data_IF_939385918330
#
_entry.id   IF_939385918330
#
_cell.length_a   1.000
_cell.length_b   1.000
_cell.length_c   1.000
_cell.angle_alpha   90.00
_cell.angle_beta   90.00
_cell.angle_gamma   90.00
#
_symmetry.space_group_name_H-M   'P 1'
#
loop_
_entity.id
_entity.type
_entity.pdbx_description
1 polymer ?
#
# COMPACT_ATOMS: atom_id res chain seq x y z
N UNK A 1 12.92 25.92 -4.36
CA UNK A 1 14.06 25.83 -4.07
C UNK A 1 13.79 24.29 -2.95
N UNK A 2 14.88 23.84 -3.07
CA UNK A 2 14.92 22.76 -2.40
C UNK A 2 14.35 22.52 -0.87
N UNK A 3 14.11 21.46 -0.94
CA UNK A 3 13.38 21.43 1.25
C UNK A 3 14.53 20.59 1.77
N UNK A 4 15.19 20.89 3.10
CA UNK A 4 16.19 20.32 3.59
C UNK A 4 15.01 19.62 4.88
N UNK A 5 15.43 18.33 4.64
CA UNK A 5 14.54 18.39 5.78
C UNK A 5 15.44 17.10 7.12
N UNK A 6 14.62 17.09 7.63
CA UNK A 6 15.91 16.18 8.93
C UNK A 6 15.41 14.73 8.99
N UNK A 7 16.34 13.88 8.22
CA UNK A 7 16.02 12.47 8.31
C UNK A 7 16.50 11.65 9.36
N UNK A 8 15.99 10.52 10.16
CA UNK A 8 16.25 9.97 11.17
C UNK A 8 16.86 8.55 10.55
N UNK A 9 17.54 7.94 11.09
CA UNK A 9 17.89 6.68 10.99
C UNK A 9 18.22 5.90 11.79
N UNK A 10 17.41 5.11 12.20
CA UNK A 10 17.50 3.89 13.18
C UNK A 10 17.71 2.25 12.74
N UNK A 11 18.48 1.85 13.37
CA UNK A 11 19.22 0.21 13.10
C UNK A 11 17.94 -0.38 14.26
N UNK A 12 17.31 -1.03 13.22
CA UNK A 12 15.98 -2.17 13.98
C UNK A 12 16.39 -2.80 15.41
N UNK A 13 15.28 -2.59 16.25
CA UNK A 13 15.99 -3.33 17.41
C UNK A 13 15.67 -3.90 18.01
N UNK A 14 16.18 -5.03 16.73
CA UNK A 14 15.90 -6.51 16.93
C UNK A 14 17.62 -7.41 16.90
N UNK A 15 18.04 -7.35 17.69
CA UNK A 15 19.23 -7.94 18.29
C UNK A 15 20.63 -7.63 17.58
N UNK A 16 20.81 -6.53 18.25
CA UNK A 16 22.53 -6.36 18.56
C UNK A 16 22.89 -7.68 19.04
N UNK A 17 23.18 -8.92 18.62
CA UNK A 17 23.79 -9.49 18.94
C UNK A 17 25.19 -9.68 19.50
N UNK A 18 25.79 -8.08 19.33
CA UNK A 18 27.02 -7.29 20.16
C UNK A 18 26.92 -6.87 21.53
N UNK A 19 26.00 -6.32 22.09
CA UNK A 19 25.73 -5.65 23.27
C UNK A 19 25.54 -4.35 22.61
N UNK A 20 26.37 -3.55 21.46
CA UNK A 20 26.21 -2.35 20.86
C UNK A 20 24.90 -1.69 20.90
N UNK A 21 24.81 -0.65 21.86
CA UNK A 21 23.00 0.22 21.64
C UNK A 21 23.89 0.92 20.32
N UNK A 22 23.47 1.24 19.28
CA UNK A 22 23.99 2.14 17.97
C UNK A 22 22.59 3.40 18.18
N UNK A 23 23.09 4.39 18.55
CA UNK A 23 22.46 6.30 19.20
C UNK A 23 22.09 6.10 17.78
N UNK A 24 20.35 6.54 17.92
CA UNK A 24 20.04 6.68 16.37
C UNK A 24 20.52 8.18 15.79
N UNK A 25 20.85 7.96 14.38
CA UNK A 25 21.97 9.14 13.87
C UNK A 25 20.47 10.27 12.88
N UNK A 26 21.09 11.59 13.03
CA UNK A 26 20.08 12.35 12.57
C UNK A 26 20.93 13.02 11.46
N UNK A 27 20.74 13.49 10.40
CA UNK A 27 21.51 13.66 9.01
C UNK A 27 20.16 15.02 8.66
N UNK A 28 20.97 16.28 8.05
CA UNK A 28 20.48 16.80 7.45
C UNK A 28 20.40 16.51 5.63
N UNK A 29 19.02 16.17 4.48
CA UNK A 29 19.62 15.51 3.82
C UNK A 29 18.01 16.48 2.91
N UNK A 30 18.88 16.99 1.56
CA UNK A 30 17.57 18.39 0.48
C UNK A 30 16.96 16.64 0.07
N UNK A 31 15.81 17.31 -0.07
CA UNK A 31 14.79 16.86 -1.73
C UNK A 31 14.37 17.65 -2.57
N UNK A 32 14.42 17.38 -3.89
CA UNK A 32 13.88 18.37 -4.74
C UNK A 32 12.30 18.57 -4.31
N UNK A 33 11.91 19.51 -4.90
CA UNK A 33 10.69 19.69 -4.36
C UNK A 33 9.83 19.68 -5.82
N UNK A 34 10.46 19.77 -6.86
CA UNK A 34 9.99 19.36 -8.04
C UNK A 34 11.05 18.70 -8.95
N UNK A 35 10.35 18.31 -10.52
CA UNK A 35 10.93 17.26 -11.33
C UNK A 35 12.16 17.56 -11.71
N UNK A 36 12.52 18.85 -11.84
CA UNK A 36 13.02 19.61 -12.57
C UNK A 36 14.40 19.76 -11.96
N UNK A 37 14.34 20.25 -10.20
CA UNK A 37 14.84 19.33 -9.26
C UNK A 37 15.66 18.06 -8.92
N UNK A 38 14.70 17.61 -9.14
CA UNK A 38 15.36 16.08 -8.99
C UNK A 38 16.26 15.44 -10.06
N UNK A 39 15.87 16.10 -11.08
CA UNK A 39 16.83 15.79 -12.54
C UNK A 39 18.27 16.57 -12.21
N UNK A 40 18.43 17.98 -11.42
CA UNK A 40 19.40 18.21 -11.81
C UNK A 40 19.97 17.48 -10.76
N UNK A 41 19.35 17.27 -9.69
CA UNK A 41 19.91 16.76 -8.06
C UNK A 41 20.60 14.89 -8.80
N UNK A 42 19.81 14.52 -9.49
CA UNK A 42 19.92 13.10 -9.11
C UNK A 42 20.69 12.37 -10.65
N UNK A 43 20.39 12.93 -11.64
CA UNK A 43 20.28 12.65 -13.13
C UNK A 43 18.82 12.05 -13.48
N UNK A 44 18.29 12.42 -14.81
CA UNK A 44 17.09 12.07 -15.78
C UNK A 44 16.65 10.47 -15.97
N UNK A 45 18.07 9.70 -15.35
CA UNK A 45 18.11 8.43 -15.73
C UNK A 45 17.16 7.80 -14.46
N UNK A 46 18.01 8.35 -13.47
CA UNK A 46 17.69 7.55 -12.22
C UNK A 46 16.26 8.45 -11.83
N UNK A 47 16.04 9.02 -12.12
CA UNK A 47 14.57 10.01 -11.71
C UNK A 47 13.86 8.94 -12.33
N UNK A 48 13.96 8.52 -14.27
CA UNK A 48 12.97 7.61 -14.58
C UNK A 48 12.88 6.47 -14.58
N UNK A 49 13.85 5.46 -13.80
CA UNK A 49 14.03 4.19 -13.17
C UNK A 49 13.05 4.20 -11.97
N UNK A 50 13.37 5.05 -11.35
CA UNK A 50 12.71 4.75 -9.88
C UNK A 50 11.32 5.40 -9.94
N UNK A 51 10.47 5.94 -10.91
CA UNK A 51 9.00 6.59 -11.35
C UNK A 51 8.75 5.33 -12.31
N UNK A 52 9.66 4.51 -13.36
CA UNK A 52 9.09 3.37 -13.80
C UNK A 52 9.29 1.91 -12.47
N UNK A 53 10.17 1.99 -11.71
CA UNK A 53 9.71 0.74 -10.53
C UNK A 53 8.72 1.08 -9.83
N UNK A 54 8.46 2.44 -9.30
CA UNK A 54 7.09 2.88 -8.78
C UNK A 54 5.75 2.55 -9.32
N UNK A 55 5.86 2.85 -11.01
CA UNK A 55 4.80 2.38 -11.73
C UNK A 55 4.13 1.33 -11.26
N UNK A 56 5.16 0.39 -11.67
CA UNK A 56 4.83 -1.17 -11.83
C UNK A 56 4.43 -1.52 -10.50
N UNK A 57 4.86 -1.24 -9.20
CA UNK A 57 4.62 -1.61 -7.89
C UNK A 57 3.52 -1.51 -7.83
N UNK A 58 3.12 0.10 -7.99
CA UNK A 58 1.46 0.70 -7.78
C UNK A 58 0.41 -0.13 -8.76
N UNK A 59 0.97 -0.49 -9.78
CA UNK A 59 -0.30 -1.18 -10.84
C UNK A 59 -0.36 -2.69 -10.67
N UNK A 60 0.86 -3.60 -10.03
CA UNK A 60 0.73 -4.89 -9.28
C UNK A 60 -0.41 -4.63 -8.08
N UNK A 61 -0.13 -3.71 -7.45
CA UNK A 61 -0.90 -3.75 -6.01
C UNK A 61 -2.18 -2.96 -6.05
N UNK A 62 -2.17 -2.36 -7.15
CA UNK A 62 -4.02 -2.20 -7.83
C UNK A 62 -5.04 -3.69 -8.25
N UNK A 63 -3.79 -4.43 -9.14
CA UNK A 63 -4.65 -5.41 -9.60
C UNK A 63 -4.60 -6.05 -8.94
N UNK A 64 -3.99 -6.73 -7.66
CA UNK A 64 -3.85 -7.26 -6.34
C UNK A 64 -5.56 -7.41 -5.45
N UNK A 65 -5.30 -6.13 -5.55
CA UNK A 65 -6.46 -5.77 -4.93
C UNK A 65 -7.84 -5.87 -5.60
N UNK A 66 -7.79 -5.64 -6.92
CA UNK A 66 -8.87 -6.49 -7.67
C UNK A 66 -9.27 -7.84 -7.60
N UNK A 67 -7.82 -8.61 -7.90
CA UNK A 67 -7.93 -10.36 -7.67
C UNK A 67 -8.53 -10.75 -6.72
N UNK A 68 -8.28 -9.76 -5.21
CA UNK A 68 -9.31 -10.37 -3.67
C UNK A 68 -10.65 -10.21 -3.67
N UNK A 69 -11.08 -8.89 -4.46
CA UNK A 69 -12.53 -8.70 -5.43
C UNK A 69 -13.21 -9.49 -5.59
N UNK A 70 -12.47 -9.93 -6.76
CA UNK A 70 -13.05 -11.01 -7.55
C UNK A 70 -13.42 -12.49 -6.78
N UNK A 71 -12.28 -13.08 -6.38
CA UNK A 71 -12.25 -13.99 -5.42
C UNK A 71 -13.55 -14.34 -4.34
N UNK A 72 -13.83 -12.93 -3.85
CA UNK A 72 -14.76 -12.67 -2.41
C UNK A 72 -15.72 -12.55 -2.78
N UNK A 73 -16.42 -12.10 -4.32
CA UNK A 73 -17.82 -11.97 -5.07
C UNK A 73 -18.25 -12.33 -6.23
N UNK A 74 -17.50 -13.25 -7.06
CA UNK A 74 -17.59 -13.88 -7.77
C UNK A 74 -17.28 -15.25 -8.63
N UNK A 75 -17.56 -16.00 -8.42
CA UNK A 75 -17.83 -17.35 -9.25
C UNK A 75 -17.16 -16.84 -11.10
N UNK A 76 -15.90 -15.61 -10.95
CA UNK A 76 -15.39 -15.50 -12.42
C UNK A 76 -14.64 -16.49 -12.97
N UNK A 77 -15.37 -17.12 -14.22
CA UNK A 77 -14.31 -18.17 -15.27
C UNK A 77 -12.83 -17.53 -15.36
N UNK A 78 -11.62 -18.38 -14.78
CA UNK A 78 -10.77 -18.69 -15.15
C UNK A 78 -10.30 -17.61 -16.24
N UNK A 79 -10.96 -17.71 -17.58
CA UNK A 79 -10.68 -16.98 -18.70
C UNK A 79 -11.27 -15.77 -18.49
N UNK A 80 -12.34 -14.72 -18.07
CA UNK A 80 -12.62 -13.64 -18.08
C UNK A 80 -11.87 -12.73 -16.54
N UNK A 81 -11.50 -13.31 -16.28
CA UNK A 81 -10.03 -12.65 -14.55
C UNK A 81 -9.15 -11.76 -15.53
N UNK A 82 -8.28 -12.32 -16.35
CA UNK A 82 -7.23 -11.78 -16.96
C UNK A 82 -7.68 -10.20 -17.78
N UNK A 83 -9.22 -10.69 -18.58
CA UNK A 83 -9.96 -9.49 -19.85
C UNK A 83 -10.17 -8.42 -18.36
N UNK A 84 -10.48 -8.74 -17.15
CA UNK A 84 -11.13 -7.42 -16.21
C UNK A 84 -9.52 -7.04 -15.79
N UNK A 85 -8.55 -7.72 -15.24
CA UNK A 85 -7.36 -7.07 -15.00
C UNK A 85 -6.48 -6.08 -15.94
N UNK A 86 -6.83 -6.48 -17.18
CA UNK A 86 -6.32 -5.90 -18.64
C UNK A 86 -6.70 -4.38 -18.16
N UNK A 87 -8.91 -4.69 -18.59
CA UNK A 87 -9.20 -3.40 -18.57
C UNK A 87 -8.97 -2.62 -17.19
N UNK A 88 -8.70 -3.29 -16.14
CA UNK A 88 -8.18 -2.22 -15.28
C UNK A 88 -6.72 -1.35 -15.13
N UNK A 89 -5.86 -2.33 -15.71
CA UNK A 89 -4.79 -1.80 -16.06
C UNK A 89 -4.50 -0.30 -17.53
N UNK A 90 -5.76 -0.39 -18.25
CA UNK A 90 -5.59 0.30 -18.94
C UNK A 90 -6.44 1.92 -18.66
N UNK A 91 -7.07 1.72 -17.88
CA UNK A 91 -8.26 2.72 -17.18
C UNK A 91 -6.92 3.33 -15.79
N UNK A 92 -6.17 2.45 -15.12
CA UNK A 92 -5.42 3.24 -14.15
C UNK A 92 -4.38 3.75 -14.76
N UNK A 93 -3.98 5.06 -13.90
CA UNK A 93 -3.32 6.22 -13.63
C UNK A 93 -2.75 6.01 -12.46
N UNK A 94 -1.37 6.47 -12.52
CA UNK A 94 -0.05 6.76 -11.74
C UNK A 94 -0.87 8.01 -10.82
N UNK A 95 -0.87 8.20 -9.67
CA UNK A 95 -1.04 9.31 -8.43
C UNK A 95 -2.79 8.98 -8.32
N UNK A 96 -3.38 8.99 -8.97
CA UNK A 96 -4.90 9.18 -8.85
C UNK A 96 -5.09 8.37 -7.51
N UNK A 97 -5.41 8.97 -6.72
CA UNK A 97 -6.02 7.42 -5.37
C UNK A 97 -7.38 7.23 -5.35
N UNK A 98 -7.31 6.43 -6.24
CA UNK A 98 -9.06 5.40 -6.22
C UNK A 98 -9.13 5.47 -4.73
N UNK A 99 -9.99 5.82 -4.16
CA UNK A 99 -10.93 6.32 -2.57
C UNK A 99 -11.04 4.50 -2.21
N UNK A 100 -10.32 4.09 -1.11
CA UNK A 100 -10.24 2.87 -0.45
C UNK A 100 -11.82 2.93 0.46
N UNK A 101 -11.97 1.58 0.46
CA UNK A 101 -13.66 1.67 1.24
C UNK A 101 -13.67 2.54 2.34
N UNK A 102 -14.62 3.29 2.97
CA UNK A 102 -14.91 3.66 4.19
C UNK A 102 -14.06 2.32 4.81
N UNK A 103 -13.76 2.93 6.12
CA UNK A 103 -13.78 1.62 7.33
C UNK A 103 -15.04 1.03 7.77
N UNK A 104 -16.23 2.14 7.71
CA UNK A 104 -17.52 1.31 7.95
C UNK A 104 -17.69 0.08 7.07
N UNK A 105 -17.60 0.54 5.54
CA UNK A 105 -17.72 -0.76 4.52
C UNK A 105 -16.87 -1.48 4.75
N UNK A 106 -15.89 -1.51 5.11
CA UNK A 106 -14.73 -2.57 5.41
C UNK A 106 -14.86 -3.73 6.46
N UNK A 107 -15.76 -3.16 7.63
CA UNK A 107 -15.96 -4.03 9.08
C UNK A 107 -17.48 -4.24 8.16
N UNK A 108 -18.47 -3.69 7.88
CA UNK A 108 -19.70 -4.40 7.18
C UNK A 108 -19.12 -5.60 6.37
N UNK A 109 -18.38 -5.85 5.61
CA UNK A 109 -17.96 -6.81 4.52
C UNK A 109 -17.23 -7.96 5.39
N UNK A 110 -16.54 -7.66 6.38
CA UNK A 110 -15.71 -8.35 7.02
C UNK A 110 -17.10 -9.53 8.39
N UNK A 111 -17.46 -8.34 8.73
CA UNK A 111 -19.11 -9.16 9.36
C UNK A 111 -19.99 -9.98 8.70
N UNK A 112 -20.30 -9.72 7.46
CA UNK A 112 -20.68 -10.47 6.34
C UNK A 112 -20.54 -11.82 6.21
N UNK A 113 -18.68 -12.09 5.97
CA UNK A 113 -18.13 -13.04 5.76
C UNK A 113 -17.92 -14.24 7.12
N UNK A 114 -18.37 -13.69 7.97
CA UNK A 114 -18.58 -14.55 9.04
C UNK A 114 -19.60 -15.68 9.05
N UNK A 115 -19.48 -16.68 9.27
CA UNK A 115 -20.58 -17.77 9.72
C UNK A 115 -21.44 -17.41 11.16
N UNK A 116 -22.55 -17.67 10.70
CA UNK A 116 -23.87 -17.56 12.08
C UNK A 116 -23.31 -17.66 13.82
N UNK A 117 -22.29 -18.56 14.06
CA UNK A 117 -21.82 -18.91 15.27
C UNK A 117 -21.13 -17.90 15.66
N UNK A 118 -19.96 -17.30 14.29
CA UNK A 118 -19.26 -16.54 14.29
C UNK A 118 -19.12 -15.50 14.54
N UNK A 119 -20.70 -14.90 14.18
CA UNK A 119 -21.38 -13.40 14.08
C UNK A 119 -21.72 -13.60 16.26
N UNK A 120 -22.55 -14.89 16.19
CA UNK A 120 -22.80 -14.71 17.58
C UNK A 120 -21.83 -14.74 18.49
N UNK A 121 -20.73 -15.00 18.37
CA UNK A 121 -19.48 -15.40 19.13
C UNK A 121 -18.85 -13.86 19.25
N UNK A 122 -18.91 -13.35 18.28
CA UNK A 122 -18.21 -11.90 17.82
C UNK A 122 -19.22 -10.75 18.77
N UNK A 123 -20.43 -10.90 18.75
CA UNK A 123 -21.63 -10.22 19.51
C UNK A 123 -21.03 -10.42 20.78
N UNK A 124 -21.59 -11.59 21.48
CA UNK A 124 -21.45 -12.05 22.97
C UNK A 124 -20.10 -11.55 23.30
N UNK A 125 -18.72 -11.70 22.48
CA UNK A 125 -17.76 -10.47 23.06
C UNK A 125 -17.39 -8.93 22.88
N UNK A 126 -18.87 -8.33 22.18
CA UNK A 126 -18.75 -7.01 22.14
C UNK A 126 -19.46 -7.08 23.78
N UNK A 127 -20.63 -7.30 24.41
CA UNK A 127 -21.40 -7.37 25.47
C UNK A 127 -22.62 -6.95 24.58
N UNK A 128 -22.99 -7.27 22.97
CA UNK A 128 -24.19 -7.12 22.87
C UNK A 128 -25.20 -9.17 22.47
N UNK A 129 -26.08 -8.64 23.65
CA UNK A 129 -26.52 -9.83 23.42
C UNK A 129 -27.57 -10.09 22.22
N UNK A 130 -27.89 -11.15 21.32
CA UNK A 130 -28.08 -11.17 19.94
C UNK A 130 -29.77 -11.63 20.49
#
# INVERSE_FOLDING_TARGET
>A
MSKVIEIAAQVGSEKATTGIIVPAMKVNYTIPESTEEAIEMFGDDVVLSYFLADLAVALQSGMRGKMATIEEGEKVPTGIKPKKLQEFADEWKPGKKTRGRPAEERLAADIEKLTPEQKTALLKRMGIDA
#
